data_IF_268121361088
#
_entry.id   IF_268121361088
#
_cell.length_a   1.000
_cell.length_b   1.000
_cell.length_c   1.000
_cell.angle_alpha   90.00
_cell.angle_beta   90.00
_cell.angle_gamma   90.00
#
_symmetry.space_group_name_H-M   'P 1'
#
loop_
_entity.id
_entity.type
_entity.pdbx_description
1 polymer ?
#
# COMPACT_ATOMS: atom_id res chain seq x y z
N UNK A 1 35.07 10.52 -16.26
CA UNK A 1 33.80 10.12 -16.87
C UNK A 1 33.08 10.10 -15.53
N UNK A 2 32.07 10.47 -15.09
CA UNK A 2 31.07 9.47 -13.82
C UNK A 2 30.08 9.05 -14.63
N UNK A 3 29.76 7.32 -14.46
CA UNK A 3 29.24 6.72 -15.04
C UNK A 3 27.53 6.70 -14.03
N UNK A 4 27.30 7.64 -14.95
CA UNK A 4 25.37 7.56 -14.33
C UNK A 4 24.70 6.36 -14.33
N UNK A 5 24.63 5.96 -13.01
CA UNK A 5 23.95 4.36 -13.54
C UNK A 5 22.43 4.87 -13.22
N UNK A 6 21.35 4.09 -14.34
CA UNK A 6 20.19 4.55 -14.37
C UNK A 6 19.87 3.01 -14.64
N UNK A 7 19.06 2.77 -12.98
CA UNK A 7 18.60 1.72 -12.46
C UNK A 7 17.00 1.46 -13.86
N UNK A 8 16.89 0.89 -14.45
CA UNK A 8 15.43 0.56 -14.79
C UNK A 8 14.62 0.61 -14.42
N UNK A 9 13.21 0.84 -14.63
CA UNK A 9 12.22 1.21 -13.63
C UNK A 9 11.82 -0.51 -13.17
N UNK A 10 12.24 -0.89 -11.58
CA UNK A 10 11.40 -1.85 -11.87
C UNK A 10 9.95 -1.62 -11.46
N UNK A 11 9.24 -2.86 -12.25
CA UNK A 11 7.47 -2.80 -12.38
C UNK A 11 7.01 -2.49 -10.68
N UNK A 12 6.28 -1.22 -10.93
CA UNK A 12 5.29 -1.03 -9.70
C UNK A 12 4.80 -1.46 -9.65
N UNK A 13 4.33 -2.86 -9.25
CA UNK A 13 3.47 -3.74 -9.12
C UNK A 13 2.83 -3.71 -7.86
N UNK A 14 1.24 -3.80 -7.52
CA UNK A 14 1.01 -3.96 -6.42
C UNK A 14 1.03 -5.49 -5.36
N UNK A 15 2.08 -5.50 -4.54
CA UNK A 15 1.23 -6.82 -3.48
C UNK A 15 0.28 -6.94 -3.21
N UNK A 16 -0.58 -6.24 -2.51
CA UNK A 16 -1.37 -6.59 -1.77
C UNK A 16 -2.39 -5.08 -1.27
N UNK A 17 -3.97 -5.36 -0.84
CA UNK A 17 -4.29 -4.46 -0.10
C UNK A 17 -4.48 -4.31 1.59
N UNK A 18 -4.51 -3.70 2.41
CA UNK A 18 -4.95 -3.71 3.91
C UNK A 18 -6.07 -2.94 4.06
N UNK A 19 -7.43 -3.62 4.24
CA UNK A 19 -8.28 -2.97 4.34
C UNK A 19 -8.18 -2.27 6.27
N UNK A 20 -8.67 -1.14 6.37
CA UNK A 20 -7.98 -0.19 7.38
C UNK A 20 -9.15 0.01 8.11
N UNK A 21 -9.27 -0.47 9.88
CA UNK A 21 -10.43 0.56 10.38
C UNK A 21 -11.14 1.40 10.38
N UNK A 22 -12.04 1.78 10.35
CA UNK A 22 -13.27 3.05 10.64
C UNK A 22 -12.55 4.29 11.19
N UNK A 23 -12.10 3.69 12.85
CA UNK A 23 -11.49 4.79 13.02
C UNK A 23 -9.98 5.60 12.43
N UNK A 24 -9.21 4.98 11.78
CA UNK A 24 -7.82 5.42 11.37
C UNK A 24 -8.34 6.06 9.48
N UNK A 25 -9.90 5.73 9.35
CA UNK A 25 -10.29 6.25 8.11
C UNK A 25 -11.14 7.59 8.45
N UNK A 26 -10.97 7.92 9.84
CA UNK A 26 -11.82 9.20 10.40
C UNK A 26 -10.47 10.08 10.56
N UNK A 27 -9.54 9.58 10.95
CA UNK A 27 -8.05 9.95 11.94
C UNK A 27 -7.75 10.45 10.23
N UNK A 28 -7.74 9.93 9.33
CA UNK A 28 -7.27 10.13 7.66
C UNK A 28 -7.88 11.41 7.66
N UNK A 29 -9.29 11.56 7.47
CA UNK A 29 -9.83 12.85 7.42
C UNK A 29 -9.65 14.02 8.12
N UNK A 30 -9.01 14.17 9.01
CA UNK A 30 -8.47 15.02 9.83
C UNK A 30 -7.19 15.55 9.56
N UNK A 31 -6.12 14.99 9.30
CA UNK A 31 -5.42 15.10 8.95
C UNK A 31 -4.40 15.39 7.43
N UNK A 32 -2.96 15.88 6.98
CA UNK A 32 -2.52 15.62 6.09
C UNK A 32 -2.64 14.39 5.10
N UNK A 33 -2.17 14.16 3.59
CA UNK A 33 -2.49 12.77 3.79
C UNK A 33 -0.66 12.11 3.96
N UNK A 34 0.14 13.27 3.83
CA UNK A 34 1.47 12.85 4.42
C UNK A 34 1.48 12.45 5.68
N UNK A 35 0.94 13.45 6.66
CA UNK A 35 1.11 12.86 7.79
C UNK A 35 0.95 11.33 8.57
N UNK A 36 -0.37 11.28 7.81
CA UNK A 36 -1.30 9.75 7.58
C UNK A 36 -0.39 8.61 6.99
N UNK A 37 -0.07 9.15 5.86
CA UNK A 37 0.82 7.99 5.37
C UNK A 37 2.38 7.54 6.65
N UNK A 38 2.93 8.55 6.91
CA UNK A 38 3.87 8.39 7.81
C UNK A 38 3.34 7.90 8.79
N UNK A 39 2.12 8.01 9.63
CA UNK A 39 1.59 7.25 10.71
C UNK A 39 1.56 6.09 10.99
N UNK A 40 0.75 5.48 9.04
CA UNK A 40 0.47 4.05 9.13
C UNK A 40 1.58 3.25 9.01
N UNK A 41 2.70 4.06 8.36
CA UNK A 41 3.97 3.65 7.59
C UNK A 41 4.93 2.95 9.06
N UNK A 42 4.69 3.50 10.28
CA UNK A 42 5.56 3.39 11.25
C UNK A 42 4.70 2.39 12.48
N UNK A 43 3.14 2.29 12.86
CA UNK A 43 2.04 1.63 13.21
C UNK A 43 2.04 0.07 12.44
N UNK A 44 2.16 0.17 11.36
CA UNK A 44 2.21 -1.22 10.42
C UNK A 44 3.40 -2.05 10.32
N UNK A 45 4.53 -1.37 10.40
CA UNK A 45 6.05 -1.37 10.84
C UNK A 45 6.47 -1.94 9.14
N UNK A 46 6.03 -0.50 8.00
CA UNK A 46 5.92 -0.42 6.67
C UNK A 46 7.54 0.40 6.24
N UNK A 47 8.51 0.01 5.82
CA UNK A 47 9.51 0.81 5.44
C UNK A 47 8.84 1.94 5.05
N UNK A 48 9.75 3.52 5.51
CA UNK A 48 9.00 4.72 5.07
C UNK A 48 9.35 4.66 3.92
N UNK A 49 10.53 4.48 2.56
CA UNK A 49 10.40 4.65 1.56
C UNK A 49 10.00 3.69 0.43
N UNK A 50 9.02 2.53 0.95
CA UNK A 50 8.02 1.59 0.51
C UNK A 50 6.99 2.67 0.06
N UNK A 51 6.37 2.24 -1.40
CA UNK A 51 5.57 3.01 -1.86
C UNK A 51 4.15 2.51 -1.26
N UNK A 52 3.03 3.38 -1.22
CA UNK A 52 1.90 2.70 -0.57
C UNK A 52 1.08 3.65 -1.16
N UNK A 53 -0.69 3.63 -1.37
CA UNK A 53 -1.62 4.08 -1.95
C UNK A 53 -2.73 3.88 -1.27
N UNK A 54 -3.45 4.93 -0.60
CA UNK A 54 -4.30 5.38 0.06
C UNK A 54 -5.93 5.03 -1.05
N UNK A 55 -6.89 4.19 -1.04
CA UNK A 55 -7.63 4.41 -1.90
C UNK A 55 -9.17 4.09 -1.16
N UNK A 56 -10.15 5.20 -1.69
CA UNK A 56 -11.74 5.05 -1.04
C UNK A 56 -12.19 3.99 -2.13
N UNK A 57 -12.84 2.99 -1.53
CA UNK A 57 -13.65 1.81 -2.18
C UNK A 57 -15.10 2.02 -1.49
N UNK A 58 -16.05 1.69 -2.61
CA UNK A 58 -17.24 1.37 -1.63
C UNK A 58 -17.95 -0.51 -2.02
N UNK A 59 -18.03 -0.79 -1.13
CA UNK A 59 -18.71 -2.10 -0.71
C UNK A 59 -19.69 -2.23 -1.53
N UNK A 60 -20.12 -3.54 -1.41
CA UNK A 60 -21.93 -4.10 -2.38
C UNK A 60 -23.05 -3.47 -1.58
N UNK A 61 -22.56 -2.87 -0.50
CA UNK A 61 -23.80 -2.48 0.54
C UNK A 61 -23.56 -0.86 0.19
N UNK A 62 -23.38 -0.25 -0.27
CA UNK A 62 -22.70 1.30 -0.33
C UNK A 62 -21.74 2.01 1.00
N UNK A 63 -21.10 1.03 1.33
CA UNK A 63 -20.49 1.41 2.58
C UNK A 63 -18.52 1.16 2.16
N UNK A 64 -18.20 2.85 2.12
CA UNK A 64 -17.12 3.45 2.02
C UNK A 64 -16.28 3.06 3.12
N UNK A 65 -15.11 1.71 2.33
CA UNK A 65 -13.97 1.25 3.18
C UNK A 65 -12.68 2.35 2.58
N UNK A 66 -11.78 2.17 3.44
CA UNK A 66 -10.06 2.87 3.03
C UNK A 66 -9.53 1.98 3.19
N UNK A 67 -8.38 1.73 2.28
CA UNK A 67 -7.36 0.22 1.83
C UNK A 67 -6.06 1.15 1.98
N UNK A 68 -5.01 0.20 1.84
CA UNK A 68 -3.94 0.55 2.10
C UNK A 68 -3.27 -0.30 0.62
N UNK A 69 -2.60 0.28 -0.07
CA UNK A 69 -2.39 -0.39 -1.54
C UNK A 69 -0.46 -0.43 -1.09
N UNK A 70 -0.07 -1.75 -0.93
CA UNK A 70 1.60 -2.07 -0.67
C UNK A 70 1.97 -2.30 -1.75
N UNK A 71 3.05 -1.45 -2.02
CA UNK A 71 3.55 -2.12 -3.52
C UNK A 71 5.03 -2.58 -3.31
N UNK A 72 5.38 -3.53 -4.12
CA UNK A 72 6.85 -4.00 -4.12
C UNK A 72 8.12 -3.17 -4.35
N UNK A 73 7.81 -1.30 -4.42
CA UNK A 73 8.50 -0.51 -4.86
C UNK A 73 9.00 0.16 -3.74
N UNK A 74 9.80 0.66 -3.81
CA UNK A 74 10.85 1.42 -2.41
C UNK A 74 11.60 2.54 -3.28
N UNK A 75 11.60 3.74 -2.73
CA UNK A 75 11.83 4.89 -3.71
C UNK A 75 11.99 6.00 -2.70
N UNK A 76 12.77 7.47 -2.28
CA UNK A 76 12.49 8.33 -2.34
C UNK A 76 11.99 9.51 -2.72
N UNK A 77 11.52 9.26 -3.79
CA UNK A 77 10.70 9.86 -5.07
C UNK A 77 8.98 9.52 -4.68
N UNK A 78 8.38 10.23 -4.63
CA UNK A 78 7.40 10.04 -4.18
C UNK A 78 6.48 9.79 -5.82
N UNK A 79 6.18 8.88 -6.59
CA UNK A 79 5.76 8.76 -7.95
C UNK A 79 4.22 8.21 -8.22
N UNK A 80 3.29 9.05 -9.07
CA UNK A 80 2.08 8.68 -8.96
C UNK A 80 1.57 7.73 -9.80
N UNK A 81 0.60 6.60 -9.46
CA UNK A 81 0.61 5.24 -9.81
C UNK A 81 -1.01 5.70 -10.67
N UNK A 82 -0.78 5.16 -11.94
CA UNK A 82 -2.28 5.07 -12.61
C UNK A 82 -2.75 4.32 -12.29
N UNK A 83 -3.97 4.43 -11.90
CA UNK A 83 -5.47 3.78 -11.66
C UNK A 83 -5.71 2.78 -12.00
N UNK A 84 -4.88 2.36 -13.58
CA UNK A 84 -5.04 1.40 -14.81
C UNK A 84 -3.97 -0.08 -13.86
N UNK A 85 -3.07 0.54 -13.17
CA UNK A 85 -2.17 -0.83 -12.48
C UNK A 85 -2.74 -1.09 -11.13
N UNK A 86 -3.93 -1.27 -10.47
CA UNK A 86 -4.07 -1.17 -9.35
C UNK A 86 -5.91 -2.12 -9.46
N UNK A 87 -6.79 -2.29 -10.57
CA UNK A 87 -8.46 -2.48 -10.68
C UNK A 87 -7.77 -2.68 -12.59
N UNK A 88 -8.33 -4.22 -12.18
CA UNK A 88 -9.02 -4.58 -13.90
C UNK A 88 -9.77 -3.85 -14.25
N UNK A 89 -10.23 -4.57 -15.78
CA UNK A 89 -11.00 -4.30 -16.84
C UNK A 89 -12.25 -3.84 -16.31
N UNK A 90 -12.76 -4.96 -15.34
CA UNK A 90 -14.01 -5.12 -14.46
C UNK A 90 -14.17 -4.52 -12.99
N UNK A 91 -13.27 -3.23 -12.99
CA UNK A 91 -13.01 -2.80 -11.97
C UNK A 91 -12.81 -3.35 -10.35
N UNK A 92 -12.33 -4.63 -10.35
CA UNK A 92 -11.98 -5.57 -9.08
C UNK A 92 -10.05 -5.58 -9.03
N UNK A 93 -9.92 -5.13 -8.01
CA UNK A 93 -8.68 -5.62 -7.64
C UNK A 93 -8.24 -6.65 -7.91
N UNK A 94 -6.54 -6.71 -8.98
CA UNK A 94 -5.80 -7.79 -9.21
C UNK A 94 -4.96 -8.29 -7.88
N UNK A 95 -5.05 -8.07 -6.97
CA UNK A 95 -4.22 -8.47 -5.63
C UNK A 95 -5.11 -8.97 -4.36
N UNK A 96 -4.54 -9.56 -3.45
CA UNK A 96 -5.31 -9.94 -2.58
C UNK A 96 -5.50 -8.60 -1.32
N UNK A 97 -6.65 -8.70 -1.10
CA UNK A 97 -6.76 -7.46 0.19
C UNK A 97 -6.49 -8.18 1.69
N UNK A 98 -6.04 -7.99 2.78
CA UNK A 98 -6.38 -8.46 3.84
C UNK A 98 -7.02 -8.11 4.86
N UNK A 99 -7.90 -8.23 5.81
CA UNK A 99 -8.13 -7.82 6.87
C UNK A 99 -7.13 -7.71 8.34
N UNK A 100 -6.61 -6.99 8.56
CA UNK A 100 -5.83 -7.14 9.71
C UNK A 100 -6.23 -7.07 11.20
N UNK A 101 -6.16 -8.10 11.81
CA UNK A 101 -6.25 -8.24 13.56
C UNK A 101 -5.34 -7.00 14.01
N UNK A 102 -5.50 -5.89 14.26
CA UNK A 102 -5.19 -4.60 14.83
C UNK A 102 -4.61 -4.64 16.58
N UNK A 103 -4.54 -6.14 16.88
CA UNK A 103 -4.67 -6.25 18.33
C UNK A 103 -3.05 -6.90 18.53
N UNK A 104 -2.67 -7.22 17.26
CA UNK A 104 -1.02 -8.40 17.31
C UNK A 104 -0.77 -6.81 16.79
N UNK A 105 0.90 -6.92 17.39
CA UNK A 105 2.32 -6.79 16.47
C UNK A 105 2.20 -6.99 15.28
N UNK A 106 2.08 -5.94 14.06
CA UNK A 106 1.77 -6.74 12.57
C UNK A 106 3.35 -5.87 11.92
N UNK A 107 3.96 -6.41 11.42
CA UNK A 107 5.21 -5.76 10.58
C UNK A 107 4.98 -6.10 9.10
N UNK A 108 4.56 -5.56 8.32
CA UNK A 108 4.46 -5.75 7.06
C UNK A 108 5.31 -6.02 6.12
N UNK A 109 6.45 -5.73 6.60
CA UNK A 109 8.05 -5.60 5.91
C UNK A 109 7.94 -7.26 6.09
N UNK A 110 8.21 -8.35 6.96
CA UNK A 110 8.30 -9.46 7.17
C UNK A 110 6.89 -10.15 6.56
N UNK A 111 6.00 -9.71 6.47
CA UNK A 111 5.21 -10.40 5.79
C UNK A 111 5.61 -10.34 4.20
N UNK A 112 5.67 -9.21 3.56
CA UNK A 112 6.35 -9.14 2.40
C UNK A 112 7.58 -10.11 1.93
N UNK A 113 8.43 -9.95 2.92
CA UNK A 113 9.91 -11.45 2.97
C UNK A 113 8.95 -12.44 3.05
N UNK A 114 8.09 -13.06 4.09
CA UNK A 114 7.68 -14.48 3.66
C UNK A 114 6.86 -14.18 2.13
N UNK A 115 6.48 -13.79 1.63
CA UNK A 115 5.73 -13.83 0.20
C UNK A 115 6.71 -13.77 -0.85
N UNK A 116 7.76 -13.03 -0.38
CA UNK A 116 9.32 -13.40 -2.01
C UNK A 116 9.77 -15.01 -1.70
N UNK A 117 9.83 -15.39 -0.78
CA UNK A 117 10.51 -16.73 -0.21
C UNK A 117 9.39 -17.55 -0.75
N UNK A 118 8.26 -17.81 -0.70
CA UNK A 118 6.96 -18.68 -1.21
C UNK A 118 7.37 -18.80 -2.97
N UNK A 119 7.77 -17.46 -3.37
CA UNK A 119 7.44 -17.50 -5.06
C UNK A 119 8.51 -17.53 -5.79
N UNK A 120 9.68 -17.85 -4.97
CA UNK A 120 11.44 -18.42 -5.52
C UNK A 120 11.57 -19.72 -4.86
#
# INVERSE_FOLDING_TARGET
>A
MSIIEFTPQKTIEPLFGIKIMPILKKIHKKMSKEEYEKIIKIGLGINLNRMIQLKEVEDENGKVELIIIIFNYKSKIKKKIKESRIVNEKGYFNFPIYEIDFNKELNVEEIVKNMRKKNN
#
